data_IF_441370643035
#
_entry.id   IF_441370643035
#
_cell.length_a   1.000
_cell.length_b   1.000
_cell.length_c   1.000
_cell.angle_alpha   90.00
_cell.angle_beta   90.00
_cell.angle_gamma   90.00
#
_symmetry.space_group_name_H-M   'P 1'
#
loop_
_entity.id
_entity.type
_entity.pdbx_description
1 polymer ?
#
# COMPACT_ATOMS: atom_id res chain seq x y z
N UNK A 1 0.99 -42.15 59.15
CA UNK A 1 1.40 -42.65 57.81
C UNK A 1 -0.38 -42.60 57.47
N UNK A 2 -0.61 -42.64 56.03
CA UNK A 2 -1.18 -42.72 55.18
C UNK A 2 -2.62 -41.76 55.22
N UNK A 3 -2.99 -41.18 54.48
CA UNK A 3 -2.84 -40.29 53.04
C UNK A 3 -4.25 -39.34 52.57
N UNK A 4 -4.38 -38.47 52.25
CA UNK A 4 -5.15 -38.14 51.22
C UNK A 4 -6.15 -38.07 51.07
N UNK A 5 -7.29 -37.15 50.57
CA UNK A 5 -7.51 -36.82 49.60
C UNK A 5 -8.82 -35.41 49.63
N UNK A 6 -8.65 -34.25 50.14
CA UNK A 6 -9.11 -33.29 49.97
C UNK A 6 -9.44 -32.76 48.34
N UNK A 7 -10.58 -32.87 47.77
CA UNK A 7 -10.27 -32.23 46.46
C UNK A 7 -11.24 -31.01 46.94
N UNK A 8 -10.67 -29.99 47.12
CA UNK A 8 -10.97 -28.71 46.62
C UNK A 8 -10.67 -28.33 45.24
N UNK A 9 -11.97 -28.01 43.96
CA UNK A 9 -12.49 -27.51 43.44
C UNK A 9 -13.11 -26.51 43.58
N UNK A 10 -12.98 -25.33 44.05
CA UNK A 10 -12.42 -23.66 43.19
C UNK A 10 -13.45 -23.89 42.12
N UNK A 11 -15.03 -23.12 42.42
CA UNK A 11 -15.28 -22.92 40.43
C UNK A 11 -14.37 -22.05 39.68
N UNK A 12 -14.66 -21.94 39.22
CA UNK A 12 -14.87 -20.76 37.96
C UNK A 12 -15.59 -20.96 36.57
N UNK A 13 -16.92 -20.58 36.65
CA UNK A 13 -17.01 -20.47 35.12
C UNK A 13 -17.07 -20.90 33.91
N UNK A 14 -19.02 -21.80 33.80
CA UNK A 14 -19.59 -21.88 32.57
C UNK A 14 -19.46 -20.56 31.77
N UNK A 15 -18.83 -20.67 30.74
CA UNK A 15 -19.02 -19.68 29.91
C UNK A 15 -19.71 -21.24 28.76
N UNK A 16 -20.53 -20.87 28.33
CA UNK A 16 -21.42 -20.58 26.76
C UNK A 16 -20.90 -19.57 26.04
N UNK A 17 -19.91 -19.65 25.02
CA UNK A 17 -20.05 -18.57 24.45
C UNK A 17 -21.64 -18.64 23.58
N UNK A 18 -22.16 -17.82 24.48
CA UNK A 18 -23.02 -17.14 23.13
C UNK A 18 -23.09 -16.26 22.48
N UNK A 19 -23.12 -16.68 21.17
CA UNK A 19 -23.32 -15.68 20.08
C UNK A 19 -24.08 -14.31 19.91
N UNK A 20 -23.41 -13.18 20.08
CA UNK A 20 -23.64 -11.99 20.09
C UNK A 20 -23.10 -11.72 18.64
N UNK A 21 -23.81 -12.06 18.01
CA UNK A 21 -24.16 -11.46 16.47
C UNK A 21 -24.58 -9.68 16.83
N UNK A 22 -24.07 -8.96 17.22
CA UNK A 22 -24.48 -7.77 17.01
C UNK A 22 -24.37 -6.94 15.72
N UNK A 23 -25.19 -7.52 15.17
CA UNK A 23 -25.67 -6.77 14.20
C UNK A 23 -26.21 -5.43 14.00
N UNK A 24 -25.09 -3.93 14.77
CA UNK A 24 -25.10 -3.23 14.99
C UNK A 24 -24.77 -2.48 13.92
N UNK A 25 -25.16 -1.95 12.90
CA UNK A 25 -25.22 -0.59 12.05
C UNK A 25 -25.93 0.16 13.25
N UNK A 26 -25.48 1.15 14.24
CA UNK A 26 -25.73 1.89 14.86
C UNK A 26 -25.09 3.20 14.50
N UNK A 27 -25.42 4.24 13.54
CA UNK A 27 -24.98 5.27 13.71
C UNK A 27 -24.27 5.80 15.16
N UNK A 28 -23.84 6.68 15.35
CA UNK A 28 -23.25 6.90 17.12
C UNK A 28 -23.93 7.67 17.91
N UNK A 29 -25.10 7.17 18.48
CA UNK A 29 -26.03 8.04 18.89
C UNK A 29 -25.57 8.88 20.19
N UNK A 30 -25.30 10.01 20.03
CA UNK A 30 -24.58 11.24 20.67
C UNK A 30 -25.82 10.98 22.11
N UNK A 31 -25.51 9.94 23.47
CA UNK A 31 -25.82 10.16 24.82
C UNK A 31 -26.07 11.41 25.17
N UNK A 32 -27.48 12.32 24.56
CA UNK A 32 -27.13 13.53 25.57
C UNK A 32 -28.61 13.19 27.10
N UNK A 33 -27.62 13.47 28.13
CA UNK A 33 -28.31 12.73 29.33
C UNK A 33 -29.15 14.31 29.92
N UNK A 34 -30.50 14.41 30.53
CA UNK A 34 -30.95 15.31 30.72
C UNK A 34 -30.90 15.27 31.84
N UNK A 35 -30.44 16.64 32.22
CA UNK A 35 -30.21 17.01 33.54
C UNK A 35 -31.65 17.90 34.25
N UNK A 36 -30.98 17.36 35.54
CA UNK A 36 -33.17 17.44 36.37
C UNK A 36 -32.95 18.82 36.60
N UNK A 37 -33.65 19.39 36.58
CA UNK A 37 -34.18 20.71 36.76
C UNK A 37 -35.47 21.33 37.35
N UNK A 38 -35.15 21.17 38.82
CA UNK A 38 -36.53 21.72 39.80
C UNK A 38 -37.03 22.88 39.17
N UNK A 39 -38.77 22.93 38.70
CA UNK A 39 -39.10 24.00 38.17
C UNK A 39 -38.66 25.25 39.96
N UNK A 40 -39.56 26.54 40.41
CA UNK A 40 -39.68 27.19 41.58
C UNK A 40 -40.32 26.92 42.21
N UNK A 41 -41.19 26.22 41.78
CA UNK A 41 -42.74 24.94 42.42
C UNK A 41 -42.82 23.88 42.51
N UNK A 42 -41.71 23.14 42.85
CA UNK A 42 -41.03 21.67 43.07
C UNK A 42 -41.53 21.05 42.09
N UNK A 43 -41.94 21.08 40.80
CA UNK A 43 -42.53 20.20 39.81
C UNK A 43 -41.72 19.45 38.83
N UNK A 44 -41.53 18.79 38.77
CA UNK A 44 -40.43 17.99 37.56
C UNK A 44 -40.37 18.46 36.23
N UNK A 45 -39.43 19.09 36.08
CA UNK A 45 -39.68 19.53 34.24
C UNK A 45 -39.02 18.62 33.33
N UNK A 46 -39.18 18.17 32.58
CA UNK A 46 -38.61 17.26 31.47
C UNK A 46 -37.99 18.24 30.61
N UNK A 47 -37.28 18.50 30.42
CA UNK A 47 -36.52 19.55 28.97
C UNK A 47 -35.79 18.78 27.97
N UNK A 48 -36.70 18.61 26.98
CA UNK A 48 -36.60 17.85 25.29
C UNK A 48 -35.90 18.81 25.12
N UNK A 49 -34.40 18.50 24.94
CA UNK A 49 -33.39 19.79 23.56
C UNK A 49 -34.23 19.59 21.79
N UNK A 50 -34.44 20.79 21.54
CA UNK A 50 -35.25 20.64 20.67
C UNK A 50 -33.52 19.67 19.76
N UNK A 51 -33.97 18.93 19.17
CA UNK A 51 -33.31 17.71 17.85
C UNK A 51 -33.43 19.39 16.78
N UNK A 52 -32.03 19.53 16.78
CA UNK A 52 -31.70 20.17 15.30
C UNK A 52 -31.39 19.84 14.98
N UNK A 53 -31.07 19.02 13.52
CA UNK A 53 -29.75 18.64 12.53
C UNK A 53 -28.99 19.74 12.36
N UNK A 54 -27.71 19.23 13.54
CA UNK A 54 -26.33 19.72 13.19
C UNK A 54 -25.96 19.28 11.47
N UNK A 55 -25.55 20.51 10.59
CA UNK A 55 -25.19 19.52 9.29
C UNK A 55 -23.61 19.44 9.97
N UNK A 56 -23.41 18.20 9.13
CA UNK A 56 -21.88 18.40 9.62
C UNK A 56 -20.86 19.07 9.02
N UNK A 57 -19.67 19.39 9.99
CA UNK A 57 -18.63 20.73 9.64
C UNK A 57 -18.50 20.12 8.15
N UNK A 58 -18.50 21.21 7.25
CA UNK A 58 -17.83 21.56 6.31
C UNK A 58 -16.88 22.19 6.13
N UNK A 59 -15.52 21.35 5.73
CA UNK A 59 -14.14 21.74 6.03
C UNK A 59 -13.66 22.29 4.72
N UNK A 60 -13.09 23.33 4.14
CA UNK A 60 -12.96 23.88 2.99
C UNK A 60 -11.24 23.15 2.54
N UNK A 61 -10.94 21.42 2.91
CA UNK A 61 -10.07 21.23 2.95
C UNK A 61 -9.92 21.22 0.97
N UNK A 62 -8.44 21.66 1.09
CA UNK A 62 -8.16 21.69 -0.62
C UNK A 62 -7.78 19.90 -1.31
N UNK A 63 -8.94 19.61 -1.68
CA UNK A 63 -9.08 18.49 -2.47
C UNK A 63 -7.66 18.49 -3.33
N UNK A 64 -6.74 17.52 -3.37
CA UNK A 64 -5.48 17.58 -4.16
C UNK A 64 -6.34 17.41 -5.76
N UNK A 65 -5.72 18.02 -6.83
CA UNK A 65 -6.32 17.52 -8.38
C UNK A 65 -5.94 16.45 -8.33
N UNK A 66 -4.62 15.75 -8.12
CA UNK A 66 -3.82 14.37 -8.30
C UNK A 66 -3.55 13.30 -7.21
N UNK A 67 -3.71 12.19 -7.27
CA UNK A 67 -3.88 10.95 -6.59
C UNK A 67 -2.10 11.54 -5.79
N UNK A 68 -2.14 11.20 -4.49
CA UNK A 68 -1.10 11.60 -3.72
C UNK A 68 -0.12 10.07 -3.61
N UNK A 69 0.80 10.24 -4.11
CA UNK A 69 1.47 8.85 -4.61
C UNK A 69 2.12 8.51 -2.87
N UNK A 70 2.44 7.81 -2.49
CA UNK A 70 2.98 7.20 -0.97
C UNK A 70 4.08 5.65 -1.19
N UNK A 71 3.82 5.68 -0.01
CA UNK A 71 4.67 4.27 0.19
C UNK A 71 3.41 3.14 -0.03
N UNK A 72 1.74 3.16 0.39
CA UNK A 72 1.28 2.55 0.34
C UNK A 72 0.34 2.39 -0.96
N UNK A 73 0.90 3.24 -2.01
CA UNK A 73 0.58 3.52 -3.49
C UNK A 73 1.03 2.04 -4.01
N UNK A 74 2.14 1.55 -3.28
CA UNK A 74 3.10 0.31 -3.71
C UNK A 74 3.12 -1.05 -3.39
N UNK A 75 1.59 -1.35 -2.82
CA UNK A 75 1.53 -2.27 -1.92
C UNK A 75 1.72 -4.28 -3.23
N UNK A 76 1.48 -4.84 -2.14
CA UNK A 76 0.99 -6.09 -3.12
C UNK A 76 -0.42 -5.82 -3.70
N UNK A 77 -0.67 -6.21 -5.04
CA UNK A 77 -1.76 -6.21 -5.30
C UNK A 77 -2.57 -7.29 -5.96
N UNK A 78 -2.13 -8.54 -5.15
CA UNK A 78 -2.60 -9.74 -5.52
C UNK A 78 -4.14 -9.47 -5.16
N UNK A 79 -4.99 -10.63 -5.85
CA UNK A 79 -6.79 -10.61 -6.37
C UNK A 79 -7.66 -11.35 -5.51
N UNK A 80 -6.57 -12.38 -4.72
CA UNK A 80 -7.53 -13.20 -4.46
C UNK A 80 -8.13 -14.60 -5.43
N UNK A 81 -7.78 -14.57 -6.70
CA UNK A 81 -8.00 -15.44 -7.84
C UNK A 81 -7.25 -16.63 -7.85
N UNK A 82 -7.35 -17.55 -8.66
CA UNK A 82 -6.45 -18.95 -9.03
C UNK A 82 -6.40 -19.20 -10.43
N UNK A 83 -5.52 -19.75 -10.38
CA UNK A 83 -5.48 -20.26 -11.99
C UNK A 83 -5.12 -21.91 -12.01
N UNK A 84 -6.07 -22.32 -12.53
CA UNK A 84 -5.56 -23.92 -13.02
C UNK A 84 -4.34 -24.32 -13.63
N UNK A 85 -3.19 -25.13 -12.97
CA UNK A 85 -1.75 -25.66 -14.00
C UNK A 85 -1.50 -27.02 -13.81
N UNK A 86 -0.67 -27.64 -14.51
CA UNK A 86 -0.30 -29.06 -14.77
C UNK A 86 -0.26 -29.72 -13.27
N UNK A 87 0.37 -28.99 -12.64
CA UNK A 87 0.58 -29.11 -11.22
C UNK A 87 -0.43 -28.90 -10.38
N UNK A 88 -1.77 -28.55 -10.82
CA UNK A 88 -2.80 -28.21 -9.43
C UNK A 88 -2.90 -26.65 -9.61
N UNK A 89 -4.20 -26.15 -8.77
CA UNK A 89 -4.62 -25.00 -8.55
C UNK A 89 -3.71 -24.42 -7.71
N UNK A 90 -3.10 -22.81 -8.31
CA UNK A 90 -2.45 -21.82 -7.77
C UNK A 90 -3.24 -21.10 -7.03
N UNK A 91 -3.35 -20.43 -5.85
CA UNK A 91 -3.77 -18.98 -5.61
C UNK A 91 -2.96 -17.88 -5.34
N UNK A 92 -3.82 -16.80 -5.72
CA UNK A 92 -2.91 -15.55 -5.62
C UNK A 92 -2.98 -15.51 -3.99
N UNK A 93 -2.16 -14.12 -3.46
CA UNK A 93 -2.90 -13.48 -2.33
C UNK A 93 -3.97 -12.87 -1.83
N UNK A 94 -4.20 -12.20 -0.91
CA UNK A 94 -4.82 -11.10 -1.07
C UNK A 94 -3.73 -9.93 -0.13
N UNK A 95 -3.89 -9.42 -1.47
CA UNK A 95 -2.82 -8.07 -1.51
C UNK A 95 -3.07 -7.06 -0.96
N UNK A 96 -3.94 -6.17 -0.83
CA UNK A 96 -4.47 -5.38 0.12
C UNK A 96 -3.92 -6.07 1.73
N UNK A 97 -5.16 -6.69 2.28
CA UNK A 97 -4.90 -7.02 3.61
C UNK A 97 -3.79 -7.60 4.40
N UNK A 98 -2.78 -8.81 3.38
CA UNK A 98 -1.44 -8.75 3.97
C UNK A 98 -0.41 -7.89 3.87
N UNK A 99 -0.68 -6.63 3.17
CA UNK A 99 0.41 -5.44 3.17
C UNK A 99 -0.06 -4.30 4.16
N UNK A 100 -1.83 -4.45 4.66
CA UNK A 100 -1.49 -3.62 5.84
C UNK A 100 -1.38 -4.12 6.99
N UNK A 101 -1.41 -5.43 7.14
CA UNK A 101 -1.05 -6.53 8.60
C UNK A 101 0.66 -6.84 8.81
N UNK A 102 1.37 -6.32 7.31
CA UNK A 102 2.58 -6.76 7.34
C UNK A 102 3.49 -5.33 6.63
N UNK A 103 4.59 -5.16 7.87
CA UNK A 103 5.48 -3.28 6.80
C UNK A 103 6.24 -4.38 5.58
N UNK A 104 5.71 -3.57 4.79
CA UNK A 104 6.29 -3.83 3.25
C UNK A 104 7.40 -3.24 2.83
N UNK A 105 8.50 -3.65 2.04
CA UNK A 105 9.43 -2.65 1.55
C UNK A 105 9.06 -2.19 -0.01
N UNK A 106 9.47 -0.73 -0.26
CA UNK A 106 9.51 -0.20 -1.09
C UNK A 106 10.63 1.00 -0.61
N UNK A 107 11.67 0.82 -2.26
CA UNK A 107 13.01 1.84 -1.94
C UNK A 107 12.29 3.21 -1.78
N UNK A 108 12.49 4.00 -1.39
CA UNK A 108 12.24 5.36 -1.41
C UNK A 108 12.49 6.15 -2.81
N UNK A 109 13.34 6.04 -3.15
CA UNK A 109 13.78 6.66 -4.64
C UNK A 109 13.09 6.01 -5.96
N UNK A 110 12.27 4.58 -5.78
CA UNK A 110 10.95 4.55 -6.95
C UNK A 110 9.93 5.38 -6.44
N UNK A 111 9.82 5.83 -5.18
CA UNK A 111 8.41 6.51 -4.47
C UNK A 111 8.80 8.20 -5.24
N UNK A 112 9.88 8.88 -5.34
CA UNK A 112 10.60 10.19 -5.60
C UNK A 112 10.47 9.48 -7.29
N UNK A 113 10.85 9.08 -7.83
CA UNK A 113 10.75 9.20 -9.18
C UNK A 113 9.21 8.94 -10.10
N UNK A 114 8.39 8.15 -9.14
CA UNK A 114 6.94 7.77 -9.34
C UNK A 114 6.47 9.46 -9.16
N UNK A 115 6.30 9.92 -8.14
CA UNK A 115 5.93 11.48 -8.03
C UNK A 115 6.14 12.54 -8.99
N UNK A 116 7.59 12.29 -9.09
CA UNK A 116 7.98 13.61 -10.34
C UNK A 116 7.33 13.36 -11.83
N UNK A 117 7.59 11.69 -12.18
CA UNK A 117 6.58 10.85 -13.60
C UNK A 117 5.05 11.83 -13.01
N UNK A 118 4.42 11.51 -12.00
CA UNK A 118 3.09 11.97 -12.06
C UNK A 118 2.45 13.08 -11.60
N UNK A 119 3.26 14.23 -11.46
CA UNK A 119 3.48 15.72 -11.81
C UNK A 119 3.54 16.40 -13.15
N UNK A 120 3.80 15.50 -13.91
CA UNK A 120 3.93 15.37 -15.97
C UNK A 120 2.95 14.62 -16.57
N UNK A 121 2.92 13.01 -15.82
CA UNK A 121 1.50 12.70 -16.87
C UNK A 121 0.89 11.99 -15.88
N UNK A 122 -0.68 11.32 -16.27
CA UNK A 122 -1.02 10.60 -15.12
C UNK A 122 -0.68 9.33 -15.21
N UNK A 123 -0.28 8.42 -14.40
CA UNK A 123 0.45 7.61 -13.87
C UNK A 123 -0.28 6.47 -13.12
N UNK A 124 -0.21 5.23 -13.64
CA UNK A 124 -0.83 4.39 -12.69
C UNK A 124 0.28 3.32 -12.12
N UNK A 125 0.08 3.13 -10.95
CA UNK A 125 0.93 1.60 -10.93
C UNK A 125 0.17 0.52 -10.79
N UNK A 126 0.85 -0.04 -11.97
CA UNK A 126 0.78 -1.75 -12.08
C UNK A 126 0.68 -2.68 -11.03
N UNK A 127 2.28 -2.79 -11.18
CA UNK A 127 2.92 -3.34 -9.75
C UNK A 127 4.13 -2.67 -8.87
N UNK A 128 3.95 -2.75 -7.69
CA UNK A 128 5.08 -2.42 -6.95
C UNK A 128 5.52 -3.65 -5.72
N UNK A 129 5.97 -3.46 -4.65
CA UNK A 129 6.39 -4.80 -3.74
C UNK A 129 4.88 -5.48 -4.46
N UNK A 130 5.54 -6.96 -4.34
CA UNK A 130 5.15 -8.16 -4.75
C UNK A 130 5.48 -9.36 -3.80
N UNK A 131 4.68 -10.03 -2.95
CA UNK A 131 5.00 -10.87 -1.81
C UNK A 131 5.27 -12.36 -2.70
N UNK A 132 5.67 -13.30 -2.13
CA UNK A 132 6.23 -14.23 -2.52
C UNK A 132 5.26 -15.37 -3.24
N UNK A 133 4.31 -15.45 -2.66
CA UNK A 133 2.75 -15.70 -3.39
C UNK A 133 2.47 -15.33 -4.52
N UNK A 134 2.33 -14.23 -4.63
CA UNK A 134 2.00 -13.62 -5.61
C UNK A 134 2.57 -13.35 -6.96
N UNK A 135 4.10 -13.31 -6.69
CA UNK A 135 5.00 -13.30 -7.47
C UNK A 135 5.38 -14.55 -8.42
N UNK A 136 4.76 -15.86 -7.57
CA UNK A 136 4.71 -17.08 -7.87
C UNK A 136 3.64 -17.32 -9.24
N UNK A 137 2.22 -16.25 -8.54
CA UNK A 137 1.25 -16.39 -9.32
C UNK A 137 1.24 -15.63 -10.67
N UNK A 138 1.59 -14.33 -10.91
CA UNK A 138 1.98 -13.95 -11.93
C UNK A 138 2.78 -14.30 -12.46
N UNK A 139 4.16 -15.08 -12.66
CA UNK A 139 5.10 -15.91 -13.03
C UNK A 139 4.27 -17.26 -13.61
N UNK A 140 3.58 -17.77 -13.24
CA UNK A 140 2.60 -19.00 -13.89
C UNK A 140 1.54 -18.75 -14.72
N UNK A 141 1.38 -17.46 -14.42
CA UNK A 141 0.23 -16.50 -15.34
C UNK A 141 0.63 -16.39 -16.84
N UNK A 142 2.23 -16.69 -16.84
CA UNK A 142 3.02 -15.89 -17.74
C UNK A 142 3.31 -14.47 -18.12
N UNK A 143 3.35 -13.90 -16.99
CA UNK A 143 3.57 -12.13 -16.59
C UNK A 143 4.99 -12.79 -16.33
N UNK A 144 5.98 -11.37 -17.09
CA UNK A 144 7.42 -11.56 -16.49
C UNK A 144 7.78 -10.22 -15.88
N UNK A 145 8.04 -10.62 -15.22
CA UNK A 145 7.79 -9.49 -13.41
C UNK A 145 9.56 -9.66 -12.94
N UNK A 146 10.37 -7.98 -13.15
CA UNK A 146 11.68 -8.13 -11.97
C UNK A 146 11.47 -9.22 -10.58
N UNK A 147 12.24 -10.05 -10.26
CA UNK A 147 12.32 -10.53 -9.14
C UNK A 147 13.41 -9.55 -7.98
N UNK A 148 13.31 -8.00 -8.51
CA UNK A 148 13.76 -7.23 -7.59
C UNK A 148 12.17 -6.72 -7.05
N UNK A 149 10.99 -7.11 -7.51
CA UNK A 149 9.67 -6.54 -6.61
C UNK A 149 9.46 -7.45 -5.58
N UNK A 150 9.70 -8.42 -5.49
CA UNK A 150 9.96 -9.18 -3.86
C UNK A 150 10.53 -8.42 -2.80
N UNK A 151 11.98 -7.33 -2.77
CA UNK A 151 12.46 -6.70 -1.83
C UNK A 151 11.92 -5.21 -2.27
N UNK A 152 11.19 -4.93 -3.09
CA UNK A 152 10.53 -3.51 -2.97
C UNK A 152 11.88 -2.84 -3.83
N UNK A 153 12.26 -3.34 -4.52
CA UNK A 153 13.44 -2.29 -5.21
C UNK A 153 13.03 -2.16 -6.70
N UNK A 154 11.97 -2.55 -7.11
CA UNK A 154 10.82 -2.27 -8.58
C UNK A 154 10.06 -2.27 -8.40
N UNK A 155 9.53 -1.16 -9.45
CA UNK A 155 7.95 -1.20 -9.53
C UNK A 155 7.86 -0.98 -11.41
N UNK A 156 6.32 -1.41 -11.48
CA UNK A 156 6.08 -1.48 -12.75
C UNK A 156 4.99 -0.06 -12.54
N UNK A 157 4.59 0.50 -13.83
CA UNK A 157 3.85 1.91 -14.58
C UNK A 157 3.20 1.89 -15.44
N UNK A 158 2.13 2.36 -15.50
CA UNK A 158 1.50 2.30 -16.89
C UNK A 158 0.94 4.02 -17.07
N UNK A 159 1.16 4.79 -18.31
CA UNK A 159 0.72 6.22 -18.83
C UNK A 159 0.03 5.72 -20.39
N UNK A 160 -1.14 6.41 -20.39
CA UNK A 160 -1.62 6.30 -21.59
C UNK A 160 -1.06 6.63 -22.55
N UNK A 161 0.18 8.00 -21.84
CA UNK A 161 1.27 8.68 -23.47
C UNK A 161 1.85 8.13 -23.55
N UNK A 162 2.19 8.32 -24.73
CA UNK A 162 3.92 8.17 -25.18
C UNK A 162 4.56 9.00 -24.70
N UNK A 163 5.64 8.43 -24.05
CA UNK A 163 7.13 8.91 -23.42
C UNK A 163 8.55 8.82 -24.36
N UNK A 164 8.97 9.83 -24.64
CA UNK A 164 10.03 9.77 -25.20
C UNK A 164 11.59 9.86 -24.17
N UNK A 165 12.28 8.97 -24.21
CA UNK A 165 13.74 9.06 -23.85
C UNK A 165 14.09 10.43 -23.50
N UNK A 166 14.14 11.45 -24.40
CA UNK A 166 14.48 12.88 -24.27
C UNK A 166 14.17 13.42 -23.13
N UNK A 167 12.78 13.13 -22.91
CA UNK A 167 11.85 13.71 -22.28
C UNK A 167 11.68 12.75 -20.31
N UNK A 168 12.23 11.32 -20.73
CA UNK A 168 12.17 11.12 -18.88
C UNK A 168 13.97 11.23 -19.12
N UNK A 169 14.63 11.43 -19.50
CA UNK A 169 15.98 11.75 -19.23
C UNK A 169 16.28 13.58 -18.40
N UNK A 170 15.79 14.38 -19.26
CA UNK A 170 15.26 16.08 -18.95
C UNK A 170 14.69 16.03 -17.85
N UNK A 171 13.85 15.00 -17.17
CA UNK A 171 12.82 15.19 -16.30
C UNK A 171 13.26 14.46 -14.95
N UNK A 172 13.82 13.41 -15.09
CA UNK A 172 14.69 12.59 -13.97
C UNK A 172 16.18 13.23 -13.45
N UNK A 173 16.82 14.51 -14.55
CA UNK A 173 18.12 15.22 -13.88
C UNK A 173 17.48 16.22 -12.69
N UNK A 174 16.44 16.23 -12.49
CA UNK A 174 15.99 17.19 -11.89
C UNK A 174 15.83 16.68 -10.68
N UNK A 175 15.87 15.27 -10.04
CA UNK A 175 16.19 14.46 -8.92
C UNK A 175 17.69 14.64 -8.02
N UNK A 176 18.50 15.33 -8.84
CA UNK A 176 19.67 15.61 -8.08
C UNK A 176 20.48 17.28 -8.04
N UNK A 177 19.14 17.95 -8.40
CA UNK A 177 19.23 19.27 -8.38
C UNK A 177 19.80 19.75 -6.51
N UNK A 178 20.19 18.60 -5.74
CA UNK A 178 20.61 19.68 -4.27
C UNK A 178 21.92 19.59 -4.59
N UNK A 179 23.02 20.44 -3.31
CA UNK A 179 24.43 20.69 -3.48
C UNK A 179 24.88 19.47 -2.81
N UNK A 180 24.35 18.51 -2.52
CA UNK A 180 24.96 17.02 -2.21
C UNK A 180 25.88 16.17 -2.97
N UNK A 181 27.10 15.94 -2.82
CA UNK A 181 28.09 15.52 -3.37
C UNK A 181 27.39 13.83 -3.79
N UNK A 182 26.44 13.65 -4.95
CA UNK A 182 25.59 12.38 -5.19
C UNK A 182 27.08 11.02 -5.50
N UNK A 183 27.40 9.98 -4.57
CA UNK A 183 28.21 9.00 -5.38
C UNK A 183 28.16 8.33 -6.41
N UNK A 184 26.84 8.77 -7.30
CA UNK A 184 26.89 8.11 -8.10
C UNK A 184 26.42 9.08 -9.20
N UNK A 185 26.81 8.39 -10.84
CA UNK A 185 26.79 9.45 -11.80
C UNK A 185 25.46 9.84 -12.09
N UNK A 186 25.09 11.11 -12.81
CA UNK A 186 24.12 11.90 -12.99
C UNK A 186 23.97 11.82 -14.61
N UNK A 187 24.46 11.45 -15.43
CA UNK A 187 24.44 11.02 -16.51
C UNK A 187 23.68 9.84 -16.96
N UNK A 188 22.75 9.94 -17.57
CA UNK A 188 21.96 8.75 -18.34
C UNK A 188 22.57 8.04 -19.18
N UNK A 189 23.31 6.73 -19.64
CA UNK A 189 22.86 6.38 -20.86
C UNK A 189 21.29 5.50 -21.26
N UNK A 190 21.23 6.44 -22.53
CA UNK A 190 19.72 6.27 -23.24
C UNK A 190 19.83 5.21 -24.17
N UNK A 191 18.98 4.41 -24.32
CA UNK A 191 18.84 3.50 -25.65
C UNK A 191 17.20 3.50 -26.05
N UNK A 192 16.79 2.80 -27.19
CA UNK A 192 15.26 3.46 -27.81
C UNK A 192 14.20 3.09 -26.45
N UNK A 193 14.54 1.87 -25.85
CA UNK A 193 13.20 1.10 -24.83
C UNK A 193 14.39 1.47 -23.58
N UNK A 194 15.50 2.60 -23.11
CA UNK A 194 15.93 2.48 -21.43
C UNK A 194 16.90 3.61 -21.48
N UNK A 195 16.87 3.76 -20.06
CA UNK A 195 17.28 4.78 -19.46
C UNK A 195 17.85 4.64 -18.34
N UNK A 196 19.29 4.47 -17.91
CA UNK A 196 19.71 3.96 -16.95
C UNK A 196 21.08 5.09 -16.50
N UNK A 197 21.43 5.34 -14.97
CA UNK A 197 22.36 5.41 -14.46
C UNK A 197 23.30 4.39 -13.57
N UNK A 198 24.05 5.22 -12.59
CA UNK A 198 24.66 3.99 -11.23
C UNK A 198 23.34 3.98 -10.44
N UNK A 199 22.40 4.76 -10.03
CA UNK A 199 21.74 4.08 -9.29
C UNK A 199 20.07 3.67 -9.82
N UNK A 200 19.83 3.31 -11.08
CA UNK A 200 18.74 2.57 -11.69
C UNK A 200 18.52 2.93 -12.74
N UNK A 201 17.93 1.80 -13.60
CA UNK A 201 17.29 1.41 -14.68
C UNK A 201 15.71 1.34 -14.78
N UNK A 202 15.47 2.02 -15.72
CA UNK A 202 13.93 2.41 -16.28
C UNK A 202 13.94 1.83 -18.07
N UNK A 203 13.34 1.02 -18.02
CA UNK A 203 12.78 0.16 -19.24
C UNK A 203 11.24 0.47 -19.75
N UNK A 204 11.06 0.78 -21.02
CA UNK A 204 10.01 1.44 -21.41
C UNK A 204 9.79 0.15 -22.30
N UNK A 205 8.20 -0.25 -22.26
CA UNK A 205 7.18 -1.02 -23.11
C UNK A 205 6.25 -0.48 -23.68
N UNK A 206 6.14 -0.36 -25.03
CA UNK A 206 5.04 0.18 -25.47
C UNK A 206 4.24 -0.71 -26.09
N UNK A 207 2.63 -0.86 -25.47
CA UNK A 207 1.69 -1.53 -25.89
C UNK A 207 1.05 -0.71 -26.81
N UNK A 208 -0.83 -1.44 -27.48
CA UNK A 208 -1.03 -0.87 -28.22
C UNK A 208 -2.20 0.59 -27.14
N UNK A 209 -2.57 0.05 -25.69
CA UNK A 209 -3.28 1.01 -24.75
C UNK A 209 -2.45 2.13 -23.94
N UNK A 210 -0.70 1.74 -24.45
CA UNK A 210 -0.21 3.32 -23.77
C UNK A 210 1.28 2.54 -23.54
N UNK A 211 2.45 3.14 -22.70
CA UNK A 211 3.21 3.25 -22.45
C UNK A 211 3.35 2.42 -20.90
N UNK A 212 4.04 0.99 -20.81
CA UNK A 212 4.70 0.63 -18.97
C UNK A 212 6.15 0.79 -18.83
N UNK A 213 6.06 1.34 -17.79
CA UNK A 213 7.56 1.45 -17.63
C UNK A 213 7.90 0.55 -16.20
N UNK A 214 8.73 -0.30 -16.73
CA UNK A 214 9.61 -1.22 -15.51
C UNK A 214 10.96 -0.32 -14.76
N UNK A 215 10.56 0.18 -13.38
CA UNK A 215 11.86 0.81 -12.70
C UNK A 215 12.44 0.14 -11.54
N UNK A 216 13.89 -0.29 -11.78
CA UNK A 216 14.45 -1.25 -11.24
C UNK A 216 15.54 -0.34 -10.72
N UNK A 217 16.06 -0.66 -9.11
CA UNK A 217 16.83 -0.14 -8.27
C UNK A 217 18.17 -0.85 -8.39
N UNK A 218 18.92 -0.03 -9.11
CA UNK A 218 20.61 -0.87 -9.20
C UNK A 218 21.74 -0.22 -7.91
N UNK A 219 21.89 0.74 -7.24
CA UNK A 219 21.99 0.87 -5.99
C UNK A 219 21.40 1.53 -4.87
N UNK A 220 22.07 0.94 -3.75
CA UNK A 220 20.88 2.19 -2.56
C UNK A 220 21.67 3.27 -1.74
N UNK A 221 21.64 4.44 -2.57
CA UNK A 221 22.30 5.55 -1.79
C UNK A 221 22.23 5.79 -0.10
N UNK A 222 21.31 5.06 0.37
CA UNK A 222 20.83 5.50 1.54
C UNK A 222 21.34 4.61 2.32
N UNK A 223 22.20 3.07 1.64
CA UNK A 223 23.12 2.16 2.36
C UNK A 223 24.57 2.47 1.95
N UNK A 224 24.35 2.84 0.67
CA UNK A 224 25.58 3.15 0.08
C UNK A 224 26.55 1.58 -0.45
N UNK A 225 25.57 0.99 -0.64
CA UNK A 225 25.43 -0.56 -1.45
C UNK A 225 24.88 -0.79 -2.42
N UNK A 226 25.24 -1.90 -3.52
CA UNK A 226 24.64 -2.12 -4.55
C UNK A 226 23.09 -3.29 -4.33
N UNK A 227 22.25 -3.39 -4.74
CA UNK A 227 21.16 -3.87 -4.64
C UNK A 227 21.09 -5.06 -5.04
N UNK A 228 21.15 -6.09 -4.10
CA UNK A 228 21.30 -7.36 -4.14
C UNK A 228 20.54 -7.81 -4.98
N UNK A 229 20.60 -8.73 -6.14
CA UNK A 229 18.91 -9.62 -6.78
C UNK A 229 19.59 -10.32 -5.92
N UNK A 230 18.05 -10.75 -5.46
CA UNK A 230 17.48 -12.18 -4.99
C UNK A 230 18.26 -13.33 -5.66
N UNK A 231 18.14 -14.16 -4.83
CA UNK A 231 18.81 -15.64 -5.46
C UNK A 231 17.60 -15.78 -6.32
N UNK A 232 16.98 -16.26 -7.44
CA UNK A 232 15.89 -16.61 -8.24
C UNK A 232 15.21 -18.37 -7.58
N UNK A 233 13.74 -17.63 -6.81
CA UNK A 233 13.49 -18.64 -6.12
C UNK A 233 13.16 -19.97 -7.18
N UNK A 234 13.91 -20.33 -7.71
CA UNK A 234 14.00 -21.63 -8.65
C UNK A 234 15.41 -22.21 -8.76
N UNK A 235 16.34 -21.79 -8.12
CA UNK A 235 17.91 -22.19 -7.68
C UNK A 235 17.52 -23.60 -6.07
#
# INVERSE_FOLDING_TARGET
MHRILIKTSLGFFLFPLICSCTNSTETPHRHIRAGRITSQQGHSVVIYPESRENPLPKYSWPTPQRRVITRYSFHCHGSLISIETENGTLYDCDGLNHSLCKIFPIHSRIIDITRLLNTHNTISIVEGFCCHKHFRFLKASGETLSIKHLNGNAALLFTDKKLSMDSLSSLLRSLYKKKNTYPCSIDFITTETTLQNEEFLITLTRKDKGTYLAIEMLYDLEKGQPIETPPSPLS
#
